data_IF_268687595905
#
_entry.id   IF_268687595905
#
_cell.length_a   1.000
_cell.length_b   1.000
_cell.length_c   1.000
_cell.angle_alpha   90.00
_cell.angle_beta   90.00
_cell.angle_gamma   90.00
#
_symmetry.space_group_name_H-M   'P 1'
#
loop_
_entity.id
_entity.type
_entity.pdbx_description
1 polymer ?
#
# COMPACT_ATOMS: atom_id res chain seq x y z
N UNK A 1 4.53 3.07 -8.01
CA UNK A 1 3.56 2.46 -8.64
C UNK A 1 3.01 2.44 -9.82
N UNK A 2 3.73 3.24 -11.22
CA UNK A 2 3.65 2.77 -12.27
C UNK A 2 4.08 1.15 -12.74
N UNK A 3 5.49 1.33 -12.15
CA UNK A 3 6.54 0.22 -12.22
C UNK A 3 5.54 -1.19 -11.50
N UNK A 4 4.89 -0.77 -10.23
CA UNK A 4 3.70 -1.89 -10.04
C UNK A 4 3.15 -2.60 -10.95
N UNK A 5 2.27 -1.79 -11.44
CA UNK A 5 0.80 -1.80 -12.12
C UNK A 5 1.54 -2.82 -13.22
N UNK A 6 2.58 -2.16 -13.78
CA UNK A 6 3.40 -2.81 -15.12
C UNK A 6 3.58 -4.59 -14.86
N UNK A 7 4.22 -4.43 -13.63
CA UNK A 7 4.86 -5.52 -13.19
C UNK A 7 3.45 -6.53 -12.74
N UNK A 8 2.17 -6.00 -12.39
CA UNK A 8 1.03 -6.68 -12.00
C UNK A 8 0.68 -7.69 -13.55
N UNK A 9 0.55 -6.29 -14.37
CA UNK A 9 0.41 -7.12 -15.97
C UNK A 9 0.98 -7.96 -16.25
N UNK A 10 2.53 -8.06 -16.28
CA UNK A 10 3.11 -8.69 -16.93
C UNK A 10 3.18 -10.37 -15.85
N UNK A 11 2.68 -10.54 -14.56
CA UNK A 11 3.03 -11.37 -14.06
C UNK A 11 2.37 -12.59 -14.27
N UNK A 12 3.11 -13.65 -14.25
CA UNK A 12 2.88 -14.94 -14.91
C UNK A 12 1.23 -15.44 -14.27
N UNK A 13 1.08 -15.12 -13.12
CA UNK A 13 -0.10 -15.68 -12.21
C UNK A 13 -1.39 -15.33 -12.89
N UNK A 14 -1.14 -13.52 -13.64
CA UNK A 14 -2.14 -12.29 -14.45
C UNK A 14 -2.07 -13.17 -15.59
N UNK A 15 -1.20 -13.54 -16.74
CA UNK A 15 -1.14 -14.17 -17.69
C UNK A 15 -1.71 -15.44 -17.82
N UNK A 16 -1.26 -16.37 -17.05
CA UNK A 16 -2.46 -17.34 -16.85
C UNK A 16 -3.25 -17.59 -16.36
N UNK A 17 -4.11 -16.36 -16.11
CA UNK A 17 -5.27 -15.98 -16.03
C UNK A 17 -6.31 -15.33 -17.02
N UNK A 18 -5.35 -14.90 -18.22
CA UNK A 18 -5.68 -14.90 -19.52
C UNK A 18 -6.16 -15.85 -20.56
N UNK A 19 -6.82 -16.78 -20.06
CA UNK A 19 -7.26 -17.80 -21.13
C UNK A 19 -8.47 -17.66 -21.88
N UNK A 20 -8.84 -16.95 -22.71
CA UNK A 20 -10.16 -17.08 -23.83
C UNK A 20 -11.31 -16.57 -23.14
N UNK A 21 -11.50 -16.22 -22.15
CA UNK A 21 -12.29 -15.11 -21.69
C UNK A 21 -11.99 -13.48 -21.26
N UNK A 22 -13.17 -12.60 -20.77
CA UNK A 22 -12.78 -11.79 -19.83
C UNK A 22 -13.31 -12.25 -18.61
N UNK A 23 -11.77 -12.36 -17.65
CA UNK A 23 -11.60 -12.36 -16.36
C UNK A 23 -12.04 -11.41 -15.44
N UNK A 24 -12.82 -12.23 -14.30
CA UNK A 24 -13.55 -10.91 -13.58
C UNK A 24 -12.04 -10.62 -12.53
N UNK A 25 -11.77 -9.85 -12.00
CA UNK A 25 -10.47 -9.26 -11.16
C UNK A 25 -11.39 -8.77 -9.82
N UNK A 26 -11.36 -9.73 -8.73
CA UNK A 26 -11.90 -8.29 -7.69
C UNK A 26 -11.22 -7.93 -6.41
N UNK A 27 -11.21 -6.42 -6.59
CA UNK A 27 -10.94 -5.68 -5.61
C UNK A 27 -10.98 -4.88 -4.38
N UNK A 28 -10.39 -5.95 -3.28
CA UNK A 28 -10.64 -5.47 -1.53
C UNK A 28 -10.59 -4.18 -1.49
N UNK A 29 -11.57 -2.85 -0.96
CA UNK A 29 -11.14 -1.87 -0.06
C UNK A 29 -11.77 -1.52 1.20
N UNK A 30 -10.63 -1.17 1.60
CA UNK A 30 -10.45 -0.84 3.45
C UNK A 30 -11.28 0.58 3.08
N UNK A 31 -12.15 0.63 4.76
CA UNK A 31 -12.62 1.61 5.00
C UNK A 31 -11.53 3.00 5.14
N UNK A 32 -10.54 3.34 4.48
CA UNK A 32 -10.35 4.62 4.36
C UNK A 32 -9.83 5.54 3.25
N UNK A 33 -10.18 6.98 3.28
CA UNK A 33 -9.81 7.77 2.26
C UNK A 33 -8.63 6.96 1.21
N UNK A 34 -7.73 7.01 1.41
CA UNK A 34 -6.39 6.37 0.70
C UNK A 34 -7.11 5.28 0.38
N UNK A 35 -7.12 4.41 0.80
CA UNK A 35 -7.74 2.85 0.31
C UNK A 35 -9.01 2.91 -0.98
N UNK A 36 -9.82 4.28 -0.89
CA UNK A 36 -10.43 4.13 -2.17
C UNK A 36 -9.97 4.71 -2.98
N UNK A 37 -8.90 5.81 -3.05
CA UNK A 37 -8.12 6.34 -4.21
C UNK A 37 -7.36 5.43 -5.12
N UNK A 38 -6.93 4.57 -4.12
CA UNK A 38 -5.52 3.41 -4.80
C UNK A 38 -6.38 2.47 -5.42
N UNK A 39 -7.96 1.85 -4.77
CA UNK A 39 -8.73 1.12 -5.65
C UNK A 39 -9.00 1.86 -6.79
N UNK A 40 -9.30 2.48 -6.53
CA UNK A 40 -10.08 3.43 -7.98
C UNK A 40 -9.10 3.38 -9.18
N UNK A 41 -7.69 3.82 -8.79
CA UNK A 41 -6.75 3.62 -9.94
C UNK A 41 -5.80 2.88 -10.13
N UNK A 42 -6.38 1.01 -9.69
CA UNK A 42 -6.13 0.06 -10.06
C UNK A 42 -7.45 -0.74 -10.61
N UNK A 43 -8.22 -0.53 -10.41
CA UNK A 43 -9.82 -0.32 -10.97
C UNK A 43 -9.47 -0.08 -12.61
N UNK A 44 -9.37 1.19 -12.61
CA UNK A 44 -8.96 2.11 -13.78
C UNK A 44 -7.54 1.33 -14.74
N UNK A 45 -6.63 0.91 -13.96
CA UNK A 45 -5.70 0.89 -14.63
C UNK A 45 -6.09 -0.86 -15.40
N UNK A 46 -6.40 -1.84 -14.18
CA UNK A 46 -7.06 -2.57 -14.62
C UNK A 46 -7.79 -3.18 -16.12
N UNK A 47 -9.16 -2.11 -15.80
CA UNK A 47 -9.86 -1.84 -17.05
C UNK A 47 -9.75 -1.62 -18.42
N UNK A 48 -8.38 -0.38 -17.96
CA UNK A 48 -7.10 -0.47 -19.49
C UNK A 48 -6.72 -1.59 -20.33
N UNK A 49 -6.74 -2.44 -19.50
CA UNK A 49 -5.94 -4.00 -19.79
C UNK A 49 -6.72 -4.58 -20.21
N UNK A 50 -8.28 -4.53 -20.00
CA UNK A 50 -9.36 -5.89 -21.03
C UNK A 50 -9.40 -6.84 -19.74
N UNK A 51 -9.26 -6.25 -18.06
CA UNK A 51 -10.08 -6.91 -17.42
C UNK A 51 -10.96 -6.78 -17.03
N UNK A 52 -12.50 -7.48 -16.31
CA UNK A 52 -13.53 -7.15 -15.44
C UNK A 52 -13.22 -6.68 -14.41
N UNK A 53 -13.54 -5.87 -13.74
CA UNK A 53 -13.34 -5.52 -12.02
C UNK A 53 -14.59 -5.13 -11.02
N UNK A 54 -14.43 -6.13 -10.20
CA UNK A 54 -15.80 -5.83 -9.43
C UNK A 54 -14.95 -5.39 -8.05
N UNK A 55 -15.32 -4.21 -7.48
CA UNK A 55 -14.67 -3.37 -5.86
C UNK A 55 -15.90 -4.36 -5.50
N UNK A 56 -15.01 -5.23 -4.41
CA UNK A 56 -15.79 -5.73 -2.65
C UNK A 56 -15.39 -5.08 -1.97
N UNK A 57 -16.13 -4.11 -1.14
CA UNK A 57 -15.94 -3.58 0.56
C UNK A 57 -17.26 -3.02 0.85
N UNK A 58 -17.59 -3.16 1.86
CA UNK A 58 -18.40 -2.69 3.00
C UNK A 58 -18.10 -2.38 3.64
N UNK A 59 -16.84 -2.06 4.10
CA UNK A 59 -16.47 -1.07 5.12
C UNK A 59 -15.62 -1.78 6.06
N UNK A 60 -15.56 -2.62 6.37
CA UNK A 60 -14.39 -3.26 7.33
C UNK A 60 -13.34 -4.64 6.87
N UNK A 61 -12.54 -4.68 5.51
CA UNK A 61 -12.19 -5.57 5.36
C UNK A 61 -10.83 -6.36 6.29
N UNK A 62 -10.65 -7.45 7.21
CA UNK A 62 -9.48 -7.49 7.57
C UNK A 62 -8.40 -8.00 6.50
N UNK A 63 -7.34 -8.03 6.79
CA UNK A 63 -6.12 -9.33 6.43
C UNK A 63 -6.68 -10.73 6.36
N UNK A 64 -7.41 -10.73 7.71
CA UNK A 64 -7.63 -12.29 7.83
C UNK A 64 -9.12 -12.53 7.10
N UNK A 65 -9.93 -11.54 6.65
CA UNK A 65 -11.19 -12.20 5.82
C UNK A 65 -10.58 -12.09 4.57
N UNK A 66 -9.02 -11.55 3.90
CA UNK A 66 -9.20 -11.69 2.69
C UNK A 66 -8.56 -13.31 2.31
N UNK A 67 -7.75 -13.16 3.44
CA UNK A 67 -7.04 -14.82 3.76
C UNK A 67 -8.48 -15.50 3.70
N UNK A 68 -9.63 -15.91 3.85
CA UNK A 68 -10.97 -16.72 3.97
C UNK A 68 -11.57 -16.37 2.85
N UNK A 69 -11.00 -15.46 2.00
CA UNK A 69 -12.11 -15.14 0.98
C UNK A 69 -11.58 -16.03 -0.10
N UNK A 70 -12.35 -17.21 -1.12
CA UNK A 70 -12.27 -17.31 -2.26
C UNK A 70 -12.11 -16.07 -3.19
N UNK A 71 -13.23 -15.02 -3.13
CA UNK A 71 -13.77 -14.74 -3.45
C UNK A 71 -12.39 -13.33 -4.03
N UNK A 72 -11.47 -13.09 -3.26
CA UNK A 72 -10.69 -11.90 -3.82
C UNK A 72 -9.58 -12.03 -4.29
N UNK A 73 -9.02 -11.48 -5.60
CA UNK A 73 -7.68 -11.37 -6.08
C UNK A 73 -6.78 -10.35 -5.50
N UNK A 74 -7.22 -9.12 -5.25
CA UNK A 74 -6.62 -7.91 -4.93
C UNK A 74 -6.46 -7.17 -3.66
N UNK A 75 -5.77 -7.02 -3.08
CA UNK A 75 -5.94 -6.70 -1.88
C UNK A 75 -4.51 -5.32 -1.80
N UNK A 76 -4.56 -3.82 -0.98
CA UNK A 76 -3.91 -2.86 -1.07
C UNK A 76 -3.58 -3.09 -0.04
N UNK A 77 -2.03 -3.66 0.63
CA UNK A 77 -1.46 -3.51 2.03
C UNK A 77 -0.50 -2.74 2.06
N UNK A 78 -0.29 -2.24 3.21
CA UNK A 78 1.41 -1.49 4.08
C UNK A 78 1.71 -2.79 4.65
N UNK A 79 3.12 -2.63 4.14
CA UNK A 79 4.20 -3.47 3.91
C UNK A 79 4.49 -3.73 5.73
N UNK A 80 4.16 -2.43 6.56
CA UNK A 80 4.58 -2.88 7.89
C UNK A 80 3.36 -3.33 8.20
N UNK A 81 2.18 -3.51 8.13
CA UNK A 81 1.38 -4.19 8.56
C UNK A 81 1.12 -5.62 8.71
N UNK A 82 2.04 -5.78 7.98
CA UNK A 82 2.37 -7.41 7.01
C UNK A 82 3.11 -7.70 8.10
N UNK A 83 3.95 -7.31 8.67
CA UNK A 83 5.03 -8.32 9.17
C UNK A 83 6.03 -7.31 10.47
N UNK A 84 6.32 -6.95 11.70
CA UNK A 84 7.10 -5.94 12.56
C UNK A 84 7.93 -6.41 12.06
N UNK A 85 8.84 -4.61 12.01
CA UNK A 85 9.98 -4.49 11.19
C UNK A 85 11.24 -5.66 11.65
N UNK A 86 11.16 -6.59 9.96
CA UNK A 86 12.91 -7.38 9.96
C UNK A 86 13.73 -7.10 8.67
N UNK A 87 13.17 -5.63 7.95
CA UNK A 87 14.82 -4.89 7.24
C UNK A 87 14.30 -3.51 7.53
N UNK A 88 15.86 -3.24 6.82
CA UNK A 88 15.86 -1.58 6.25
C UNK A 88 15.54 -1.09 5.06
N UNK A 89 15.88 -2.37 3.95
CA UNK A 89 15.69 -2.26 2.96
C UNK A 89 14.17 -2.86 2.52
N UNK A 90 13.70 -1.90 1.43
CA UNK A 90 12.23 -2.36 1.07
C UNK A 90 12.25 -3.53 0.16
N UNK A 91 12.86 -3.81 -0.36
CA UNK A 91 13.38 -5.60 -1.44
C UNK A 91 12.96 -6.90 -0.47
N UNK A 92 14.28 -6.37 0.27
CA UNK A 92 14.88 -7.58 1.61
C UNK A 92 13.17 -7.94 2.22
N UNK A 93 12.77 -6.80 2.21
CA UNK A 93 11.35 -6.69 3.18
C UNK A 93 10.61 -7.13 2.02
N UNK A 94 9.56 -6.71 1.52
CA UNK A 94 9.22 -7.70 -0.36
C UNK A 94 9.25 -8.99 -0.05
N UNK A 95 10.72 -9.63 -0.25
CA UNK A 95 11.09 -11.01 -0.64
C UNK A 95 10.78 -11.49 1.00
N UNK A 96 10.87 -10.81 2.52
CA UNK A 96 10.39 -11.61 3.55
C UNK A 96 8.87 -11.88 3.36
N UNK A 97 8.72 -10.78 2.92
CA UNK A 97 6.30 -10.96 3.12
C UNK A 97 6.08 -11.97 2.48
N UNK A 98 6.88 -12.22 0.86
CA UNK A 98 6.53 -13.21 -0.11
C UNK A 98 6.89 -14.71 0.44
N UNK A 99 7.95 -15.16 1.31
CA UNK A 99 8.20 -16.08 1.67
C UNK A 99 7.44 -16.34 3.12
N UNK A 100 6.66 -15.62 3.70
CA UNK A 100 5.81 -15.74 4.70
C UNK A 100 4.20 -16.22 4.16
N UNK A 101 4.06 -15.44 3.22
CA UNK A 101 3.06 -15.33 2.59
C UNK A 101 2.34 -16.37 1.20
N UNK A 102 3.70 -16.92 0.93
CA UNK A 102 3.41 -18.72 0.01
C UNK A 102 2.51 -19.35 0.34
N UNK A 103 2.47 -19.90 1.55
CA UNK A 103 1.98 -20.91 2.07
C UNK A 103 0.23 -20.67 2.09
N UNK A 104 -0.24 -19.27 1.73
CA UNK A 104 -1.62 -18.90 0.84
C UNK A 104 -1.55 -18.72 -0.01
N UNK A 105 -0.58 -19.14 -0.77
CA UNK A 105 -0.31 -18.83 -2.68
C UNK A 105 -0.44 -17.59 -2.36
N UNK A 106 -0.23 -16.45 -1.53
CA UNK A 106 -0.03 -15.08 -2.02
C UNK A 106 1.09 -14.40 -2.13
N UNK A 107 1.07 -13.32 -2.91
CA UNK A 107 2.33 -12.80 -3.60
C UNK A 107 2.49 -11.61 -3.59
N UNK A 108 3.07 -10.88 -2.56
CA UNK A 108 2.77 -9.35 -2.39
C UNK A 108 3.94 -8.97 -3.93
N UNK A 109 3.16 -7.78 -4.27
CA UNK A 109 4.18 -6.80 -5.63
C UNK A 109 4.38 -6.10 -5.38
N UNK A 110 5.35 -5.27 -6.04
CA UNK A 110 6.19 -4.16 -5.93
C UNK A 110 5.82 -3.12 -4.97
N UNK A 111 6.22 -2.45 -4.28
CA UNK A 111 6.03 -1.44 -3.53
C UNK A 111 5.52 -0.46 -4.24
N UNK A 112 4.76 0.62 -3.45
CA UNK A 112 4.42 1.88 -4.62
C UNK A 112 5.08 2.98 -4.76
N UNK A 113 6.18 2.52 -3.70
CA UNK A 113 7.40 4.01 -3.81
C UNK A 113 7.30 4.98 -2.59
N UNK A 114 5.59 5.12 -1.96
CA UNK A 114 5.25 5.88 -0.62
C UNK A 114 5.32 5.28 0.42
N UNK A 115 5.47 6.05 1.60
CA UNK A 115 5.81 5.36 3.00
C UNK A 115 4.37 6.40 3.97
N UNK A 116 3.38 5.34 3.98
CA UNK A 116 2.07 5.44 4.77
C UNK A 116 2.54 4.93 6.42
N UNK A 117 3.53 6.32 6.39
CA UNK A 117 3.69 6.15 8.33
C UNK A 117 3.59 7.47 9.27
N UNK A 118 3.26 7.05 10.45
CA UNK A 118 2.97 8.76 11.45
C UNK A 118 4.63 9.41 11.17
N UNK A 119 3.98 11.03 10.66
CA UNK A 119 5.35 11.97 11.17
C UNK A 119 4.99 12.92 11.61
N UNK A 120 5.89 14.04 11.84
CA UNK A 120 5.92 15.36 12.20
C UNK A 120 6.00 15.89 11.22
N UNK A 121 4.73 16.80 10.73
CA UNK A 121 4.17 17.63 9.45
C UNK A 121 4.42 18.91 9.85
N UNK A 122 4.99 20.08 9.32
CA UNK A 122 5.96 21.20 9.27
C UNK A 122 4.95 21.96 8.48
N UNK A 123 4.56 23.51 8.50
CA UNK A 123 4.49 24.68 7.73
C UNK A 123 5.36 24.72 6.66
N UNK A 124 5.22 24.54 5.09
CA UNK A 124 6.50 24.47 4.32
C UNK A 124 7.47 26.00 4.52
N UNK A 125 6.52 26.72 4.75
CA UNK A 125 7.22 28.23 4.59
C UNK A 125 8.28 28.22 5.81
N UNK A 126 7.69 27.82 7.19
CA UNK A 126 8.53 27.58 8.15
C UNK A 126 9.61 26.91 8.13
N UNK A 127 9.58 25.63 7.79
CA UNK A 127 10.35 24.76 7.43
C UNK A 127 11.52 25.42 6.50
N UNK A 128 10.85 25.87 5.41
CA UNK A 128 12.33 26.59 4.46
C UNK A 128 13.14 27.88 5.05
N UNK A 129 12.15 28.20 5.84
CA UNK A 129 12.88 29.58 7.06
C UNK A 129 14.06 28.78 7.77
N UNK A 130 13.47 27.74 8.55
CA UNK A 130 14.76 27.52 9.78
C UNK A 130 15.18 26.07 9.24
N UNK A 131 15.33 26.21 7.83
CA UNK A 131 16.28 24.87 6.94
C UNK A 131 16.53 23.50 7.74
N UNK A 132 15.23 23.27 7.97
CA UNK A 132 14.33 21.73 8.30
C UNK A 132 13.82 20.85 7.12
N UNK A 133 14.68 19.96 6.93
CA UNK A 133 14.55 18.48 5.70
C UNK A 133 14.47 17.47 6.87
N UNK A 134 14.73 17.17 7.86
CA UNK A 134 14.98 15.98 8.95
C UNK A 134 14.58 16.15 9.84
N UNK A 135 13.86 15.11 10.91
CA UNK A 135 13.63 14.85 12.31
C UNK A 135 14.62 15.66 12.86
N UNK A 136 16.34 15.47 12.93
CA UNK A 136 17.28 15.42 13.17
C UNK A 136 17.66 16.88 13.76
N UNK A 137 16.69 18.15 12.36
CA UNK A 137 17.24 19.35 12.21
C UNK A 137 16.44 19.88 13.41
N UNK A 138 15.24 19.33 14.17
CA UNK A 138 14.42 19.97 14.72
C UNK A 138 15.06 19.82 16.45
N UNK A 139 16.62 19.00 16.62
CA UNK A 139 16.89 19.01 17.67
C UNK A 139 17.05 20.28 18.70
N UNK A 140 17.85 21.18 17.65
CA UNK A 140 17.90 22.61 18.41
C UNK A 140 17.39 23.95 18.58
N UNK A 141 16.11 23.20 17.94
CA UNK A 141 15.37 23.98 17.02
C UNK A 141 13.83 24.17 18.33
N UNK A 142 13.51 22.76 18.73
CA UNK A 142 12.40 22.64 19.16
C UNK A 142 11.78 23.04 20.25
N UNK A 143 12.26 24.45 20.87
CA UNK A 143 12.42 25.14 22.21
C UNK A 143 11.47 26.16 21.46
N UNK A 144 11.50 26.37 20.43
CA UNK A 144 10.35 27.64 19.80
C UNK A 144 9.60 27.02 18.75
N UNK A 145 9.11 25.97 19.30
CA UNK A 145 8.17 25.72 17.85
C UNK A 145 7.27 25.11 18.74
N UNK A 146 5.87 25.24 18.44
CA UNK A 146 4.94 24.19 19.42
C UNK A 146 4.33 23.13 18.39
N UNK A 147 4.03 21.91 19.18
CA UNK A 147 3.81 20.56 18.64
C UNK A 147 2.12 20.37 18.90
N UNK A 148 1.64 20.37 18.27
CA UNK A 148 0.40 19.76 18.28
C UNK A 148 -0.14 17.93 18.26
N UNK A 149 -0.55 17.55 19.16
CA UNK A 149 -0.85 15.92 18.83
C UNK A 149 -1.87 15.41 19.41
N UNK A 150 -2.65 14.51 19.17
CA UNK A 150 -3.57 13.88 19.92
C UNK A 150 -3.22 13.10 20.99
N UNK A 151 -3.99 12.98 21.90
CA UNK A 151 -3.72 12.57 23.43
C UNK A 151 -2.57 10.93 23.27
N UNK A 152 -3.16 10.27 22.36
CA UNK A 152 -2.51 9.06 22.24
C UNK A 152 -1.13 9.02 21.68
N UNK A 153 -0.02 10.26 21.44
CA UNK A 153 1.13 10.56 20.95
C UNK A 153 2.18 10.49 21.96
#
# INVERSE_FOLDING_TARGET
MVDTLTDLLSSKELRDARGDGEKLVTVEVLDFTESWILSEMLYRHLSDHAFSVEELGDGEPSLMTFFRSEHNDLFILYSGTGMPSVANDAQEWIEALNRVYAKWSLKWLNSSGFENKELLIMNAAKADQLKIVAMSDLKDRSVSLVFEANRNF
#
